data_IF_105260485982
#
_entry.id   IF_105260485982
#
_cell.length_a   1.000
_cell.length_b   1.000
_cell.length_c   1.000
_cell.angle_alpha   90.00
_cell.angle_beta   90.00
_cell.angle_gamma   90.00
#
_symmetry.space_group_name_H-M   'P 1'
#
loop_
_entity.id
_entity.type
_entity.pdbx_description
1 polymer ?
#
# COMPACT_ATOMS: atom_id res chain seq x y z
N UNK A 1 18.46 19.39 1.00
CA UNK A 1 17.58 19.37 -0.02
C UNK A 1 17.28 17.56 0.14
N UNK A 2 17.75 17.08 1.23
CA UNK A 2 17.29 15.62 0.85
C UNK A 2 15.99 14.74 0.12
N UNK A 3 15.96 14.60 -1.00
CA UNK A 3 15.13 13.70 -1.59
C UNK A 3 15.42 12.58 -1.09
N UNK A 4 13.92 11.82 0.08
CA UNK A 4 14.31 10.66 0.49
C UNK A 4 14.08 9.47 -0.52
N UNK A 5 14.86 8.44 -0.24
CA UNK A 5 15.00 7.50 -1.58
C UNK A 5 13.37 6.87 -1.33
N UNK A 6 12.10 6.78 -2.05
CA UNK A 6 11.08 5.96 -1.90
C UNK A 6 12.01 4.70 -2.06
N UNK A 7 12.17 3.46 -1.18
CA UNK A 7 12.27 2.03 -1.02
C UNK A 7 11.12 1.86 -1.68
N UNK A 8 10.58 0.86 -2.90
CA UNK A 8 9.97 0.06 -3.39
C UNK A 8 10.40 -1.26 -2.94
N UNK A 9 9.71 -1.88 -1.73
CA UNK A 9 9.18 -3.62 -1.42
C UNK A 9 8.69 -3.88 -2.31
N UNK A 10 8.70 -4.93 -3.18
CA UNK A 10 7.64 -5.68 -3.76
C UNK A 10 7.16 -7.01 -3.21
N UNK A 11 6.14 -6.91 -2.87
CA UNK A 11 5.35 -7.80 -2.69
C UNK A 11 4.52 -9.27 -3.06
N UNK A 12 4.59 -10.55 -2.47
CA UNK A 12 4.37 -11.35 -2.90
C UNK A 12 3.59 -12.31 -1.87
N UNK A 13 2.78 -12.57 -1.93
CA UNK A 13 1.81 -13.07 -1.22
C UNK A 13 2.27 -14.40 -0.06
N UNK A 14 3.20 -14.64 -0.69
CA UNK A 14 3.90 -16.01 0.15
C UNK A 14 4.15 -15.84 1.64
N UNK A 15 4.45 -14.35 1.68
CA UNK A 15 5.49 -14.23 3.03
C UNK A 15 4.82 -12.60 4.00
N UNK A 16 3.54 -12.86 4.18
CA UNK A 16 2.83 -11.80 5.16
C UNK A 16 3.80 -11.44 6.21
N UNK A 17 4.29 -12.18 6.92
CA UNK A 17 4.80 -11.54 8.50
C UNK A 17 6.10 -10.84 8.22
N UNK A 18 6.65 -11.59 7.06
CA UNK A 18 8.32 -10.64 6.68
C UNK A 18 7.52 -9.21 6.31
N UNK A 19 6.51 -9.19 5.82
CA UNK A 19 5.47 -7.97 5.15
C UNK A 19 5.20 -6.90 5.99
N UNK A 20 4.77 -7.68 6.94
CA UNK A 20 4.26 -6.59 8.41
C UNK A 20 5.56 -5.86 9.20
N UNK A 21 6.86 -6.91 9.02
CA UNK A 21 8.06 -6.93 10.14
C UNK A 21 8.63 -5.48 9.13
N UNK A 22 8.25 -5.76 7.92
CA UNK A 22 9.18 -4.54 6.93
C UNK A 22 8.26 -3.60 7.07
N UNK A 23 6.81 -3.41 6.34
CA UNK A 23 6.31 -2.10 6.89
C UNK A 23 6.39 -1.00 8.46
N UNK A 24 6.97 -2.08 9.35
CA UNK A 24 6.86 -1.28 11.30
C UNK A 24 8.55 -0.94 11.70
N UNK A 25 9.35 -1.74 10.25
CA UNK A 25 10.88 -1.16 10.42
C UNK A 25 11.19 -0.47 9.34
N UNK A 26 10.79 0.08 8.05
CA UNK A 26 10.62 0.95 7.35
C UNK A 26 9.49 1.90 7.30
N UNK A 27 8.27 2.43 7.90
CA UNK A 27 7.28 3.43 8.46
C UNK A 27 6.84 3.88 6.62
N UNK A 28 6.93 3.25 5.54
CA UNK A 28 6.95 3.36 4.46
C UNK A 28 5.45 4.86 4.07
N UNK A 29 5.88 5.65 3.74
CA UNK A 29 4.44 6.80 3.32
C UNK A 29 3.37 5.96 2.43
N UNK A 30 3.43 4.88 1.83
CA UNK A 30 2.55 3.93 1.03
C UNK A 30 2.35 2.71 1.03
N UNK A 31 1.53 2.17 1.49
CA UNK A 31 1.85 0.63 1.05
C UNK A 31 1.06 -0.05 0.07
N UNK A 32 1.55 -0.10 -1.18
CA UNK A 32 1.17 -0.73 -2.33
C UNK A 32 0.91 -2.22 -2.40
N UNK A 33 -1.21 -2.51 -1.88
CA UNK A 33 -1.57 -4.17 -2.01
C UNK A 33 -2.35 -3.98 -3.38
N UNK A 34 -2.12 -5.42 -4.15
CA UNK A 34 -2.89 -5.95 -5.13
C UNK A 34 -4.59 -5.86 -4.57
N UNK A 35 -4.72 -5.62 -5.42
CA UNK A 35 -6.37 -5.35 -5.62
C UNK A 35 -7.44 -7.24 -5.72
N UNK A 36 -6.65 -7.58 -6.26
CA UNK A 36 -7.69 -8.79 -6.18
C UNK A 36 -7.03 -9.77 -5.16
N UNK A 37 -5.94 -9.66 -4.65
CA UNK A 37 -5.22 -10.53 -3.01
C UNK A 37 -6.10 -9.66 -2.28
N UNK A 38 -6.50 -8.63 -1.50
CA UNK A 38 -7.29 -7.35 -0.97
C UNK A 38 -8.55 -8.20 -1.16
N UNK A 39 -8.86 -8.91 -1.62
CA UNK A 39 -10.37 -9.15 -2.07
C UNK A 39 -10.59 -10.61 -1.29
N UNK A 40 -9.40 -11.13 -1.30
CA UNK A 40 -9.54 -12.74 -0.29
C UNK A 40 -9.48 -12.87 1.57
N UNK A 41 -9.85 -13.91 1.48
CA UNK A 41 -9.68 -13.83 3.17
C UNK A 41 -8.27 -13.32 4.10
N UNK A 42 -7.51 -14.21 2.96
CA UNK A 42 -5.90 -13.98 3.77
C UNK A 42 -5.63 -12.76 3.53
N UNK A 43 -5.84 -11.22 2.39
CA UNK A 43 -5.67 -9.96 1.81
C UNK A 43 -6.29 -9.24 3.42
N UNK A 44 -7.82 -9.52 3.34
CA UNK A 44 -8.45 -9.01 4.77
C UNK A 44 -7.43 -9.33 5.55
N UNK A 45 -7.41 -9.99 6.05
CA UNK A 45 -6.50 -10.70 7.52
C UNK A 45 -5.31 -9.25 7.50
N UNK A 46 -4.60 -9.40 6.27
CA UNK A 46 -3.64 -8.66 6.07
C UNK A 46 -3.63 -7.07 6.39
N UNK A 47 -4.65 -6.96 5.53
CA UNK A 47 -4.98 -5.41 5.54
C UNK A 47 -5.32 -4.52 6.89
N UNK A 48 -6.29 -5.63 7.74
CA UNK A 48 -6.78 -5.37 9.19
C UNK A 48 -5.02 -5.21 10.12
N UNK A 49 -4.28 -6.25 10.07
CA UNK A 49 -3.15 -6.33 10.55
C UNK A 49 -1.97 -4.96 10.30
N UNK A 50 -1.90 -4.56 8.90
CA UNK A 50 -1.67 -3.31 8.72
C UNK A 50 -2.21 -2.02 9.21
N UNK A 51 -3.43 -2.02 9.46
CA UNK A 51 -4.24 -0.58 10.34
C UNK A 51 -4.22 -0.94 11.67
N UNK A 52 -3.66 -2.14 12.36
CA UNK A 52 -3.52 -2.34 13.47
C UNK A 52 -1.91 -1.84 14.07
N UNK A 53 -1.19 -1.97 12.85
CA UNK A 53 0.37 -1.41 13.05
C UNK A 53 0.65 -0.14 13.93
N UNK A 54 -0.40 0.94 13.26
CA UNK A 54 -0.28 2.43 13.93
C UNK A 54 0.59 3.12 12.96
N UNK A 55 1.17 3.04 11.92
CA UNK A 55 1.85 3.65 11.18
C UNK A 55 1.57 4.91 10.97
N UNK A 56 1.85 5.74 11.61
CA UNK A 56 1.76 7.52 11.27
C UNK A 56 1.59 7.48 10.04
N UNK A 57 0.85 8.55 9.19
CA UNK A 57 0.90 8.83 8.07
C UNK A 57 1.33 7.56 6.72
N UNK A 58 1.14 6.52 6.94
CA UNK A 58 1.33 5.22 6.11
C UNK A 58 -0.06 5.30 5.32
N UNK A 59 -0.77 5.68 4.26
CA UNK A 59 -1.80 5.14 3.18
C UNK A 59 -1.22 3.88 2.81
N UNK A 60 -2.50 3.53 2.70
CA UNK A 60 -2.97 2.19 1.82
C UNK A 60 -3.67 2.19 0.23
N UNK A 61 -2.91 1.68 -0.62
CA UNK A 61 -3.14 1.75 -1.81
C UNK A 61 -3.81 0.59 -2.60
N UNK A 62 -4.81 0.38 -3.07
CA UNK A 62 -4.99 -0.65 -3.88
C UNK A 62 -4.35 -0.77 -5.40
N UNK A 63 -3.94 -1.43 -5.79
CA UNK A 63 -3.62 -1.75 -7.28
C UNK A 63 -4.33 -2.89 -8.33
N UNK A 64 -4.37 -2.43 -9.33
CA UNK A 64 -5.37 -3.46 -10.34
C UNK A 64 -4.95 -3.26 -11.04
N UNK A 65 -4.75 -4.15 -12.31
CA UNK A 65 -4.68 -4.23 -14.01
C UNK A 65 -5.91 -3.99 -14.38
N UNK A 66 -6.20 -2.94 -14.91
CA UNK A 66 -7.25 -2.72 -15.78
C UNK A 66 -7.89 -2.53 -17.14
N UNK A 67 -8.12 -3.14 -17.88
CA UNK A 67 -7.87 -2.79 -19.69
C UNK A 67 -6.10 -2.83 -20.02
N UNK A 68 -5.85 -3.23 -19.17
CA UNK A 68 -3.76 -3.73 -19.93
C UNK A 68 -3.15 -2.43 -19.12
N UNK A 69 -3.92 -0.78 -18.50
CA UNK A 69 -3.49 -0.38 -17.23
C UNK A 69 -3.45 -0.64 -16.33
N UNK A 70 -2.00 0.09 -15.80
CA UNK A 70 -2.23 -0.03 -14.00
C UNK A 70 -2.98 1.10 -13.38
N UNK A 71 -4.16 0.96 -12.51
CA UNK A 71 -4.84 1.56 -11.67
C UNK A 71 -4.38 1.48 -10.27
N UNK A 72 -4.26 2.96 -9.44
CA UNK A 72 -4.21 2.80 -8.16
C UNK A 72 -5.61 3.19 -7.18
N UNK A 73 -6.15 2.65 -6.34
CA UNK A 73 -7.52 3.37 -6.01
C UNK A 73 -7.53 3.28 -4.06
N UNK A 74 -7.55 4.31 -3.30
CA UNK A 74 -7.87 4.18 -2.20
C UNK A 74 -7.95 3.25 -1.53
N UNK A 75 -7.68 2.84 -0.55
CA UNK A 75 -8.38 1.53 0.68
C UNK A 75 -9.69 2.14 1.12
N UNK A 76 -10.88 1.68 0.55
CA UNK A 76 -12.46 2.89 1.12
C UNK A 76 -11.93 2.45 2.78
N UNK A 77 -12.30 3.61 3.03
CA UNK A 77 -12.27 4.33 4.69
C UNK A 77 -10.77 5.18 4.60
N UNK A 78 -9.65 4.89 3.85
CA UNK A 78 -8.37 6.14 4.33
C UNK A 78 -8.67 6.80 3.56
N UNK A 79 -8.81 8.39 4.69
CA UNK A 79 -8.23 9.67 3.90
C UNK A 79 -7.21 9.74 2.76
N UNK A 80 -7.55 10.03 1.83
CA UNK A 80 -6.87 10.38 0.78
C UNK A 80 -5.66 11.12 0.97
N UNK A 81 -4.33 10.18 1.27
CA UNK A 81 -3.07 11.09 1.07
C UNK A 81 -3.23 12.49 0.28
N UNK A 82 -3.51 13.37 0.50
CA UNK A 82 -3.36 14.79 -0.37
C UNK A 82 -2.49 14.29 -1.82
N UNK A 83 -2.59 13.77 -2.96
CA UNK A 83 -2.52 13.67 -4.23
C UNK A 83 -1.69 14.89 -4.77
N UNK A 84 -0.76 15.28 -4.58
CA UNK A 84 0.20 16.50 -5.62
C UNK A 84 -1.22 15.97 -6.82
N UNK A 85 -1.54 16.79 -7.16
CA UNK A 85 -1.63 17.09 -8.68
C UNK A 85 -1.09 16.84 -9.92
N UNK A 86 0.37 16.03 -9.66
CA UNK A 86 1.30 16.02 -10.94
C UNK A 86 1.00 14.90 -12.07
N UNK A 87 -0.09 15.11 -12.97
CA UNK A 87 -0.58 14.08 -14.00
C UNK A 87 -1.00 15.04 -14.67
N UNK A 88 -0.99 16.27 -15.04
CA UNK A 88 -1.36 17.22 -15.50
C UNK A 88 -0.24 17.46 -16.77
N UNK A 89 0.00 16.12 -17.62
CA UNK A 89 0.76 16.24 -19.19
C UNK A 89 0.34 15.63 -20.24
#
# INVERSE_FOLDING_TARGET
MHRGRRAKLRFMSTNLATALESIRTNNPGVVAVDAAFAETAPGRAFLDRVATLAVPSSGVRLVRQVNGAWSTMPLAGAAPPAADADAAR
#
